data_IF_555446472274
#
_entry.id   IF_555446472274
#
_cell.length_a   1.000
_cell.length_b   1.000
_cell.length_c   1.000
_cell.angle_alpha   90.00
_cell.angle_beta   90.00
_cell.angle_gamma   90.00
#
_symmetry.space_group_name_H-M   'P 1'
#
loop_
_entity.id
_entity.type
_entity.pdbx_description
1 polymer ?
#
# COMPACT_ATOMS: atom_id res chain seq x y z
N UNK A 1 23.85 7.92 10.09
CA UNK A 1 22.58 6.90 10.65
C UNK A 1 21.11 7.23 9.93
N UNK A 2 20.51 6.33 9.48
CA UNK A 2 19.62 6.90 8.92
C UNK A 2 18.31 7.66 10.07
N UNK A 3 17.44 8.41 9.96
CA UNK A 3 16.20 9.08 10.72
C UNK A 3 15.56 8.36 10.62
N UNK A 4 14.68 7.81 9.40
CA UNK A 4 13.80 6.56 9.15
C UNK A 4 14.29 5.18 8.72
N UNK A 5 13.14 4.30 9.13
CA UNK A 5 13.41 3.24 8.45
C UNK A 5 12.68 3.16 7.29
N UNK A 6 11.76 3.53 7.08
CA UNK A 6 10.68 3.51 5.82
C UNK A 6 10.26 4.68 5.71
N UNK A 7 10.36 5.87 4.69
CA UNK A 7 9.37 6.99 4.11
C UNK A 7 8.19 5.96 3.61
N UNK A 8 7.33 5.96 3.40
CA UNK A 8 6.45 6.02 2.10
C UNK A 8 5.37 7.08 1.80
N UNK A 9 5.03 6.58 0.16
CA UNK A 9 4.22 8.31 -0.67
C UNK A 9 3.47 7.16 -1.22
N UNK A 10 1.81 7.85 -1.07
CA UNK A 10 0.94 7.19 -1.97
C UNK A 10 -0.32 8.63 -1.37
N UNK A 11 -1.38 8.30 -2.02
CA UNK A 11 -2.72 8.48 -2.29
C UNK A 11 -3.26 8.63 -0.56
N UNK A 12 -3.06 9.88 0.32
CA UNK A 12 -4.23 10.14 1.17
C UNK A 12 -5.80 9.99 1.14
N UNK A 13 -5.92 9.04 2.02
CA UNK A 13 -7.69 8.34 1.50
C UNK A 13 -8.07 8.23 3.27
N UNK A 14 -9.51 8.70 3.18
CA UNK A 14 -10.22 8.43 4.11
C UNK A 14 -10.97 7.10 3.68
N UNK A 15 -11.12 5.86 4.31
CA UNK A 15 -11.97 4.94 3.52
C UNK A 15 -13.03 5.51 4.65
N UNK A 16 -14.27 4.98 3.62
CA UNK A 16 -15.79 4.45 4.32
C UNK A 16 -15.82 3.46 3.73
N UNK A 17 -16.07 2.72 5.06
CA UNK A 17 -16.47 1.40 5.10
C UNK A 17 -18.01 0.25 5.35
N UNK A 18 -18.64 -0.49 4.20
CA UNK A 18 -19.66 -0.89 4.80
C UNK A 18 -20.29 -2.36 3.85
N UNK A 19 -20.56 -3.28 4.64
CA UNK A 19 -21.14 -4.51 4.14
C UNK A 19 -22.10 -4.39 3.11
N UNK A 20 -21.85 -5.45 1.73
CA UNK A 20 -22.99 -5.27 1.31
C UNK A 20 -23.03 -7.45 0.49
N UNK A 21 -24.06 -7.30 0.34
CA UNK A 21 -24.21 -8.65 -1.17
C UNK A 21 -23.70 -8.38 -2.25
N UNK A 22 -23.02 -9.50 -3.24
CA UNK A 22 -22.81 -10.15 -4.30
C UNK A 22 -22.91 -9.32 -5.57
N UNK A 23 -24.30 -9.43 -4.81
CA UNK A 23 -25.72 -8.58 -6.03
C UNK A 23 -25.69 -6.65 -6.21
N UNK A 24 -25.26 -6.23 -5.14
CA UNK A 24 -24.70 -4.76 -5.17
C UNK A 24 -23.44 -4.23 -5.95
N UNK A 25 -22.57 -5.39 -6.20
CA UNK A 25 -21.50 -5.29 -6.70
C UNK A 25 -22.23 -5.19 -8.21
N UNK A 26 -23.06 -6.22 -8.68
CA UNK A 26 -23.59 -6.02 -10.17
C UNK A 26 -24.53 -5.08 -10.54
N UNK A 27 -24.92 -5.05 -9.64
CA UNK A 27 -25.90 -4.14 -10.07
C UNK A 27 -25.80 -2.54 -9.71
N UNK A 28 -24.74 -2.43 -9.51
CA UNK A 28 -23.77 -0.82 -9.16
C UNK A 28 -22.47 -0.60 -10.21
N UNK A 29 -22.39 -2.03 -11.26
CA UNK A 29 -21.22 -1.88 -11.90
C UNK A 29 -19.97 -1.67 -11.42
N UNK A 30 -19.47 -2.19 -9.92
CA UNK A 30 -18.40 -2.05 -9.41
C UNK A 30 -17.46 -3.72 -9.80
N UNK A 31 -16.62 -3.51 -10.51
CA UNK A 31 -15.43 -4.69 -10.46
C UNK A 31 -14.87 -4.98 -9.09
N UNK A 32 -15.79 -6.12 -8.51
CA UNK A 32 -14.96 -7.00 -7.43
C UNK A 32 -13.72 -7.32 -7.38
N UNK A 33 -13.03 -7.08 -6.10
CA UNK A 33 -11.70 -7.04 -5.78
C UNK A 33 -10.66 -6.22 -6.32
N UNK A 34 -11.25 -5.50 -7.14
CA UNK A 34 -10.21 -4.41 -7.81
C UNK A 34 -10.73 -2.64 -6.96
N UNK A 35 -9.54 -2.01 -7.08
CA UNK A 35 -9.65 -0.38 -7.25
C UNK A 35 -10.48 0.43 -8.38
N UNK A 36 -11.66 0.70 -8.38
CA UNK A 36 -12.22 1.43 -9.07
C UNK A 36 -12.33 2.78 -8.99
N UNK A 37 -11.83 3.80 -10.33
CA UNK A 37 -11.56 5.05 -10.17
C UNK A 37 -12.86 6.07 -10.29
N UNK A 38 -12.74 6.72 -9.48
CA UNK A 38 -14.39 7.02 -9.96
C UNK A 38 -14.60 8.67 -9.86
N UNK A 39 -15.31 9.89 -10.39
CA UNK A 39 -15.65 10.89 -9.94
C UNK A 39 -16.47 11.44 -8.97
N UNK A 40 -16.62 12.84 -8.78
CA UNK A 40 -17.36 13.10 -7.33
C UNK A 40 -18.84 12.65 -7.47
N UNK A 41 -19.60 13.16 -8.90
CA UNK A 41 -21.03 12.33 -9.25
C UNK A 41 -20.88 11.13 -9.21
N UNK A 42 -20.19 10.39 -9.50
CA UNK A 42 -20.24 8.74 -8.86
C UNK A 42 -19.95 7.95 -7.32
N UNK A 43 -18.89 9.03 -6.89
CA UNK A 43 -18.66 9.09 -5.40
C UNK A 43 -19.98 9.16 -4.67
N UNK A 44 -20.95 10.45 -4.87
CA UNK A 44 -22.15 10.77 -4.43
C UNK A 44 -23.10 9.86 -5.03
N UNK A 45 -23.21 9.66 -6.18
CA UNK A 45 -24.39 8.38 -6.41
C UNK A 45 -24.18 7.01 -5.46
N UNK A 46 -22.60 6.60 -5.42
CA UNK A 46 -22.42 5.05 -5.05
C UNK A 46 -22.92 5.66 -2.97
N UNK A 47 -22.32 6.80 -2.48
CA UNK A 47 -22.53 6.70 -1.19
C UNK A 47 -23.68 6.52 -0.73
N UNK A 48 -24.83 7.10 -1.55
CA UNK A 48 -26.45 7.63 -1.94
C UNK A 48 -27.16 5.97 -1.74
N UNK A 49 -26.26 4.86 -1.82
CA UNK A 49 -26.82 3.56 -2.38
C UNK A 49 -26.07 2.44 -1.11
N UNK A 50 -25.24 3.29 -0.04
CA UNK A 50 -24.21 2.79 0.70
C UNK A 50 -25.26 2.62 1.50
N UNK A 51 -24.80 1.62 2.82
CA UNK A 51 -25.61 1.19 3.96
C UNK A 51 -25.52 2.08 5.06
N UNK A 52 -25.23 2.09 6.37
CA UNK A 52 -24.06 2.46 7.50
C UNK A 52 -23.32 2.04 7.12
N UNK A 53 -22.25 3.60 7.24
CA UNK A 53 -20.60 2.77 6.71
C UNK A 53 -20.01 3.53 8.39
N UNK A 54 -18.54 2.64 8.50
CA UNK A 54 -17.68 3.36 9.26
C UNK A 54 -16.12 4.11 8.31
N UNK A 55 -16.01 5.19 8.74
CA UNK A 55 -15.00 5.49 8.15
C UNK A 55 -13.66 5.02 8.91
N UNK A 56 -12.44 4.97 8.45
CA UNK A 56 -11.14 4.98 9.12
C UNK A 56 -10.25 5.07 8.00
N UNK A 57 -8.89 6.00 8.37
CA UNK A 57 -7.76 6.72 7.63
C UNK A 57 -7.39 5.50 6.86
N UNK A 58 -7.16 5.41 5.50
CA UNK A 58 -6.54 4.18 4.97
C UNK A 58 -5.52 4.67 3.81
N UNK A 59 -5.71 5.23 2.58
CA UNK A 59 -4.38 5.06 1.57
C UNK A 59 -3.12 3.87 2.00
N UNK A 60 -3.08 3.25 0.73
CA UNK A 60 -2.07 1.81 0.80
C UNK A 60 -0.51 2.20 1.55
N UNK A 61 0.17 3.36 0.89
CA UNK A 61 1.02 4.03 1.54
C UNK A 61 1.05 4.45 2.81
N UNK A 62 -0.32 4.84 3.10
CA UNK A 62 -0.60 5.20 4.70
C UNK A 62 -0.75 4.30 5.41
N UNK A 63 -1.38 3.00 5.40
CA UNK A 63 -1.45 1.75 6.29
C UNK A 63 0.10 1.24 6.09
N UNK A 64 0.74 1.16 5.15
CA UNK A 64 1.97 0.68 4.92
C UNK A 64 2.52 1.55 6.12
N UNK A 65 3.01 2.76 5.96
CA UNK A 65 3.72 3.34 7.46
C UNK A 65 3.43 3.44 8.89
N UNK A 66 1.58 3.08 8.94
CA UNK A 66 1.23 3.04 9.87
C UNK A 66 1.53 1.54 11.00
N UNK A 67 1.60 0.67 10.03
CA UNK A 67 2.03 -0.59 10.35
C UNK A 67 3.65 -0.73 10.85
N UNK A 68 4.46 -0.25 9.84
CA UNK A 68 5.80 0.10 10.02
C UNK A 68 5.82 0.74 11.81
N UNK A 69 5.14 1.75 11.93
CA UNK A 69 5.28 2.04 13.17
C UNK A 69 4.50 1.57 14.31
N UNK A 70 3.94 0.89 14.33
CA UNK A 70 3.22 -0.02 14.67
C UNK A 70 3.57 -1.44 15.56
N UNK A 71 4.73 -2.16 14.44
CA UNK A 71 5.75 -2.52 14.84
C UNK A 71 7.03 -2.37 15.52
N UNK A 72 7.13 -0.90 15.52
CA UNK A 72 8.35 0.02 16.45
C UNK A 72 8.96 0.52 15.40
N UNK A 73 8.96 0.16 14.03
CA UNK A 73 9.70 1.16 13.35
C UNK A 73 9.82 2.49 13.18
N UNK A 74 10.34 3.62 12.40
CA UNK A 74 10.54 4.76 12.43
C UNK A 74 9.62 5.18 11.20
N UNK A 75 8.75 5.57 10.56
CA UNK A 75 7.36 5.93 9.60
C UNK A 75 8.03 7.33 8.96
N UNK A 76 7.75 7.74 7.75
CA UNK A 76 7.86 8.75 7.34
C UNK A 76 6.70 8.53 6.10
N UNK A 77 5.76 9.72 6.16
CA UNK A 77 4.64 9.81 5.11
C UNK A 77 4.63 11.05 4.19
N UNK A 78 4.51 11.01 2.69
CA UNK A 78 3.84 11.88 2.04
C UNK A 78 2.93 11.79 1.29
N UNK A 79 1.57 12.50 1.24
CA UNK A 79 0.38 12.59 0.87
C UNK A 79 -0.37 13.87 0.82
N UNK A 80 -0.90 13.59 0.12
CA UNK A 80 -2.00 15.03 -0.17
C UNK A 80 -3.14 15.05 0.36
N UNK A 81 -3.72 15.96 1.64
CA UNK A 81 -4.84 15.98 1.84
C UNK A 81 -5.55 17.67 1.23
N UNK A 82 -6.72 17.83 1.61
CA UNK A 82 -7.52 19.08 2.04
C UNK A 82 -7.27 19.47 3.14
N UNK A 83 -7.41 20.78 3.46
CA UNK A 83 -8.04 21.54 4.76
C UNK A 83 -9.21 21.63 4.85
N UNK A 84 -9.68 20.15 5.61
CA UNK A 84 -10.92 19.76 5.62
C UNK A 84 -10.90 18.35 6.63
N UNK A 85 -12.19 18.23 7.34
CA UNK A 85 -12.54 17.30 8.33
C UNK A 85 -12.14 16.17 8.17
N UNK A 86 -11.88 15.45 7.31
CA UNK A 86 -11.79 13.99 6.49
C UNK A 86 -10.02 14.37 6.60
N UNK A 87 -9.41 15.24 6.12
CA UNK A 87 -8.04 15.80 6.05
C UNK A 87 -7.64 15.91 7.43
N UNK A 88 -8.28 16.81 8.36
CA UNK A 88 -7.99 16.61 9.70
C UNK A 88 -8.20 15.04 10.68
N UNK A 89 -8.55 14.31 9.80
CA UNK A 89 -8.97 12.42 10.54
C UNK A 89 -7.63 11.68 10.09
N UNK A 90 -7.32 12.05 8.58
CA UNK A 90 -6.27 11.55 8.09
C UNK A 90 -4.82 11.80 9.00
N UNK A 91 -4.82 13.24 9.07
CA UNK A 91 -3.74 13.18 9.76
C UNK A 91 -3.46 13.06 11.53
N UNK A 92 -4.56 13.14 11.91
CA UNK A 92 -4.69 12.88 13.37
C UNK A 92 -4.39 11.74 13.43
N UNK A 93 -4.83 10.55 12.68
CA UNK A 93 -4.78 9.11 12.84
C UNK A 93 -3.27 8.71 12.46
N UNK A 94 -2.74 9.70 11.56
CA UNK A 94 -1.34 9.00 10.94
C UNK A 94 -0.46 9.34 12.06
N UNK A 95 -0.39 10.47 12.55
CA UNK A 95 0.46 11.43 13.67
C UNK A 95 0.30 10.45 14.54
N UNK A 96 -0.97 10.08 15.00
CA UNK A 96 -1.16 9.02 16.42
C UNK A 96 -0.66 7.77 16.25
N UNK A 97 -0.22 7.88 15.65
CA UNK A 97 0.50 6.21 15.18
C UNK A 97 2.35 6.25 15.44
N UNK A 98 2.48 7.78 15.29
CA UNK A 98 3.82 8.61 15.35
C UNK A 98 4.90 8.49 14.34
N UNK A 99 3.86 8.42 13.08
CA UNK A 99 4.30 8.77 11.77
C UNK A 99 4.38 9.99 11.42
N UNK A 100 6.01 10.22 10.90
CA UNK A 100 6.33 11.47 10.79
C UNK A 100 5.56 11.75 9.56
N UNK A 101 4.49 12.89 9.51
CA UNK A 101 4.25 13.54 7.99
C UNK A 101 3.55 15.49 8.00
N UNK A 102 4.21 16.11 7.36
CA UNK A 102 4.34 17.11 7.37
C UNK A 102 3.83 17.71 5.69
N UNK A 103 3.12 17.30 4.91
CA UNK A 103 2.82 17.46 3.66
C UNK A 103 1.91 18.53 4.28
N UNK A 104 2.01 19.68 3.43
CA UNK A 104 0.92 21.01 3.97
C UNK A 104 -0.44 20.65 2.89
N UNK A 105 -1.29 20.69 3.62
CA UNK A 105 -2.89 20.45 3.17
C UNK A 105 -2.80 21.54 1.55
N UNK A 106 -4.11 21.02 1.43
CA UNK A 106 -4.90 22.27 0.18
C UNK A 106 -6.21 23.36 0.89
N UNK A 107 -5.94 23.89 0.62
CA UNK A 107 -6.75 25.38 1.59
C UNK A 107 -8.03 24.99 0.93
N UNK A 108 -8.71 24.53 -0.04
CA UNK A 108 -9.47 24.38 -0.41
C UNK A 108 -10.30 23.18 -1.14
N UNK A 109 -10.37 23.11 -2.17
CA UNK A 109 -10.71 21.71 -3.36
C UNK A 109 -9.60 21.52 -4.45
N UNK A 110 -9.84 19.88 -4.93
CA UNK A 110 -10.23 19.66 -3.72
C UNK A 110 -10.30 18.76 -2.74
N UNK A 111 -11.44 18.19 -1.98
CA UNK A 111 -11.45 17.71 -1.31
C UNK A 111 -10.71 16.80 -0.46
N UNK A 112 -10.39 16.33 0.59
CA UNK A 112 -9.62 14.96 0.84
C UNK A 112 -9.97 13.48 0.31
N UNK A 113 -9.47 13.09 -0.29
CA UNK A 113 -9.47 11.58 -1.44
C UNK A 113 -10.58 10.93 -0.35
N UNK A 114 -11.24 10.33 -0.66
CA UNK A 114 -12.20 8.99 0.16
C UNK A 114 -12.61 8.25 -0.79
N UNK A 115 -12.67 6.57 -0.54
CA UNK A 115 -13.17 5.40 -0.91
C UNK A 115 -13.93 4.84 0.00
N UNK A 116 -15.19 4.78 -1.14
CA UNK A 116 -16.02 3.36 -0.57
C UNK A 116 -15.75 2.45 -0.91
N UNK A 117 -15.53 1.43 0.31
CA UNK A 117 -15.44 0.23 -0.07
C UNK A 117 -16.33 -0.58 0.92
N UNK A 118 -16.56 -1.60 -0.23
CA UNK A 118 -17.85 -3.02 0.15
C UNK A 118 -17.18 -3.70 -0.23
N UNK A 119 -17.58 -4.46 1.39
CA UNK A 119 -16.65 -5.77 1.91
C UNK A 119 -17.70 -6.85 1.54
N UNK A 120 -17.57 -7.74 1.01
CA UNK A 120 -18.71 -8.98 0.64
C UNK A 120 -18.75 -10.46 1.43
N UNK A 121 -19.27 -10.80 1.96
CA UNK A 121 -19.91 -11.93 2.86
C UNK A 121 -18.58 -12.99 2.98
N UNK A 122 -17.71 -13.34 1.74
CA UNK A 122 -16.32 -14.11 1.52
C UNK A 122 -15.22 -12.74 2.09
N UNK A 123 -15.36 -11.91 2.94
CA UNK A 123 -14.10 -10.77 3.25
C UNK A 123 -13.24 -10.04 2.13
N UNK A 124 -13.58 -9.89 0.92
CA UNK A 124 -13.34 -9.72 0.02
C UNK A 124 -13.91 -8.17 -0.37
N UNK A 125 -12.74 -6.97 -0.57
CA UNK A 125 -13.31 -5.62 -0.39
C UNK A 125 -12.86 -5.16 -2.30
N UNK A 126 -14.22 -4.55 -2.52
CA UNK A 126 -14.33 -3.67 -3.90
C UNK A 126 -13.95 -2.20 -3.24
N UNK A 127 -12.86 -1.48 -3.80
CA UNK A 127 -12.87 0.06 -3.83
C UNK A 127 -13.27 0.54 -4.61
N UNK A 128 -13.69 2.08 -4.36
CA UNK A 128 -14.84 2.95 -5.43
C UNK A 128 -14.16 4.30 -4.82
N UNK A 129 -12.37 4.60 -5.28
CA UNK A 129 -11.86 5.65 -5.06
C UNK A 129 -12.46 7.02 -6.10
N UNK A 130 -12.38 8.18 -5.17
CA UNK A 130 -12.47 9.61 -5.36
C UNK A 130 -11.23 10.10 -4.86
N UNK A 131 -9.99 10.31 -6.26
CA UNK A 131 -8.85 10.52 -5.45
C UNK A 131 -9.16 12.43 -5.25
N UNK A 132 -9.92 12.97 -5.07
CA UNK A 132 -9.95 14.67 -4.58
C UNK A 132 -8.46 14.89 -4.63
N UNK A 133 -7.99 15.73 -2.93
CA UNK A 133 -6.89 16.32 -3.14
C UNK A 133 -5.43 15.91 -3.57
N UNK A 134 -5.59 14.27 -3.94
CA UNK A 134 -4.54 13.48 -3.87
C UNK A 134 -4.04 14.10 -5.65
N UNK A 135 -4.58 14.52 -6.11
CA UNK A 135 -4.40 14.89 -7.67
C UNK A 135 -3.35 15.77 -8.02
N UNK A 136 -3.13 16.67 -6.42
CA UNK A 136 -2.28 18.11 -6.42
C UNK A 136 -1.31 17.57 -5.82
N UNK A 137 -0.93 16.25 -5.30
CA UNK A 137 -0.08 15.73 -4.99
C UNK A 137 1.50 15.62 -5.99
N UNK A 138 2.56 16.91 -5.92
CA UNK A 138 4.19 17.00 -6.89
C UNK A 138 5.12 17.07 -6.30
N UNK A 139 6.01 17.30 -6.86
CA UNK A 139 7.69 17.21 -6.40
C UNK A 139 7.67 18.22 -5.38
N UNK A 140 7.11 19.48 -5.33
CA UNK A 140 6.89 20.70 -3.58
C UNK A 140 6.76 19.95 -2.86
N UNK A 141 5.80 18.78 -2.58
CA UNK A 141 5.55 18.12 -1.63
C UNK A 141 6.67 17.19 -0.88
N UNK A 142 8.09 16.90 -1.70
CA UNK A 142 8.46 16.28 -1.45
C UNK A 142 9.72 16.67 -0.42
N UNK A 143 9.92 16.04 0.72
CA UNK A 143 10.70 16.88 1.99
C UNK A 143 12.15 15.99 1.58
N UNK A 144 13.39 16.43 0.84
CA UNK A 144 14.52 16.15 0.43
C UNK A 144 15.07 15.49 1.45
N UNK A 145 15.05 15.96 2.55
CA UNK A 145 16.03 15.82 4.23
C UNK A 145 15.77 14.24 4.60
N UNK A 146 14.20 13.97 4.32
CA UNK A 146 13.10 12.82 4.89
C UNK A 146 13.45 11.76 4.00
N UNK A 147 13.69 12.42 2.86
CA UNK A 147 13.84 10.69 1.62
C UNK A 147 15.48 10.02 1.80
N UNK A 148 16.47 11.08 2.13
CA UNK A 148 17.90 11.22 2.25
C UNK A 148 18.10 10.41 3.14
N UNK A 149 17.12 10.53 4.35
CA UNK A 149 17.59 10.04 5.62
C UNK A 149 16.93 8.10 6.21
N UNK A 150 15.61 8.08 4.65
CA UNK A 150 15.36 7.16 5.54
C UNK A 150 15.69 5.73 4.41
N UNK A 151 15.74 4.56 5.17
CA UNK A 151 16.59 3.88 4.72
C UNK A 151 15.95 3.51 3.35
N UNK A 152 14.60 2.56 3.14
CA UNK A 152 13.40 2.43 2.06
C UNK A 152 12.74 3.88 1.52
N UNK A 153 12.51 3.97 0.67
CA UNK A 153 11.25 4.95 0.10
C UNK A 153 10.43 4.16 -0.63
N UNK A 154 9.14 3.99 -0.13
CA UNK A 154 8.28 2.76 -0.78
C UNK A 154 6.74 4.09 -1.01
N UNK A 155 6.84 3.63 -2.84
CA UNK A 155 5.33 3.99 -3.19
C UNK A 155 4.14 3.28 -3.93
N UNK A 156 3.19 3.93 -3.82
CA UNK A 156 2.10 2.98 -4.43
C UNK A 156 2.42 3.62 -6.30
N UNK A 157 2.37 1.94 -6.94
CA UNK A 157 1.87 2.08 -8.05
C UNK A 157 0.42 3.24 -8.44
N UNK A 158 -0.31 2.79 -7.87
CA UNK A 158 -1.49 4.46 -7.65
C UNK A 158 -1.16 5.88 -7.78
N UNK A 159 -0.04 5.74 -7.56
CA UNK A 159 0.19 7.15 -7.75
C UNK A 159 0.45 7.57 -9.12
N UNK A 160 0.31 6.74 -10.14
CA UNK A 160 0.57 6.90 -11.82
C UNK A 160 -1.00 7.23 -12.34
N UNK A 161 -2.56 7.02 -11.54
CA UNK A 161 -3.16 7.68 -11.83
C UNK A 161 -3.27 9.30 -11.60
N UNK A 162 -2.89 10.06 -10.89
CA UNK A 162 -2.99 11.28 -10.32
C UNK A 162 -1.92 12.16 -11.48
N UNK A 163 -2.15 12.99 -11.83
CA UNK A 163 -1.49 13.87 -13.17
C UNK A 163 0.49 13.75 -13.03
N UNK A 164 0.61 14.51 -11.57
CA UNK A 164 1.96 15.04 -10.83
C UNK A 164 2.76 14.29 -10.20
N UNK A 165 2.35 13.12 -9.44
CA UNK A 165 2.94 12.48 -8.65
C UNK A 165 4.16 11.84 -8.91
N UNK A 166 3.96 10.99 -10.14
CA UNK A 166 5.25 10.63 -10.75
C UNK A 166 6.58 10.99 -11.01
N UNK A 167 6.23 12.42 -10.48
CA UNK A 167 7.47 13.75 -10.31
C UNK A 167 8.24 13.20 -9.33
N UNK A 168 7.36 14.07 -8.31
CA UNK A 168 7.66 13.43 -7.33
C UNK A 168 8.57 12.44 -6.79
N UNK A 169 7.77 11.11 -7.28
CA UNK A 169 8.60 9.80 -7.36
C UNK A 169 9.57 9.79 -7.66
N UNK A 170 10.18 10.14 -9.18
CA UNK A 170 11.28 10.17 -9.96
C UNK A 170 12.08 11.14 -9.08
N UNK A 171 12.02 11.99 -8.27
CA UNK A 171 12.88 13.39 -7.26
C UNK A 171 13.15 12.85 -6.44
N UNK A 172 12.35 12.12 -5.66
CA UNK A 172 12.31 11.02 -4.29
C UNK A 172 13.41 9.65 -4.54
N UNK A 173 13.31 9.33 -5.85
CA UNK A 173 13.86 8.24 -6.29
C UNK A 173 15.37 8.37 -6.51
N UNK A 174 15.50 9.44 -7.10
CA UNK A 174 16.96 10.17 -7.59
C UNK A 174 17.65 10.49 -6.02
N UNK A 175 17.10 11.34 -4.83
CA UNK A 175 17.43 11.50 -3.82
C UNK A 175 18.05 10.55 -2.62
N UNK A 176 17.07 9.58 -3.33
CA UNK A 176 17.06 7.99 -2.13
C UNK A 176 18.55 7.40 -2.73
N UNK A 177 18.70 7.20 -4.26
CA UNK A 177 19.92 6.72 -4.21
C UNK A 177 21.29 7.70 -4.26
N UNK A 178 21.32 8.65 -4.57
CA UNK A 178 22.44 9.70 -4.42
C UNK A 178 22.81 9.91 -3.07
N UNK A 179 21.87 9.08 -2.06
CA UNK A 179 21.98 8.89 -0.31
C UNK A 179 22.71 7.16 -0.03
N UNK A 180 22.78 6.73 -1.22
CA UNK A 180 22.60 5.35 -0.88
C UNK A 180 21.68 4.44 0.22
N UNK A 181 20.55 5.08 -0.27
CA UNK A 181 19.12 4.59 -0.25
C UNK A 181 18.69 3.09 -0.89
N UNK A 182 17.74 2.92 -0.54
CA UNK A 182 17.03 2.14 -1.90
C UNK A 182 15.13 2.62 -1.87
N UNK A 183 15.05 2.24 -2.72
CA UNK A 183 13.44 2.61 -3.56
C UNK A 183 12.42 1.11 -3.74
N UNK A 184 11.33 1.09 -3.36
CA UNK A 184 10.54 0.54 -3.21
C UNK A 184 9.26 0.91 -4.04
N UNK A 185 8.33 -0.33 -4.43
CA UNK A 185 6.68 -0.13 -5.10
C UNK A 185 6.24 -1.05 -4.85
N UNK A 186 4.88 -1.14 -4.48
CA UNK A 186 3.43 -2.07 -5.28
C UNK A 186 3.21 -1.85 -5.99
N UNK A 187 2.71 -2.64 -6.77
CA UNK A 187 2.38 -2.54 -7.89
C UNK A 187 0.45 -2.43 -7.83
N UNK A 188 0.08 -2.29 -6.64
CA UNK A 188 -1.16 -1.76 -6.10
C UNK A 188 -2.54 -2.55 -6.23
N UNK A 189 -2.41 -2.79 -7.62
CA UNK A 189 -3.94 -3.62 -8.43
C UNK A 189 -3.54 -3.73 -9.99
N UNK A 190 -4.25 -4.80 -10.09
CA UNK A 190 -4.09 -5.20 -11.64
C UNK A 190 -4.16 -4.69 -12.71
N UNK A 191 -5.83 -3.63 -12.48
CA UNK A 191 -6.33 -2.84 -13.32
C UNK A 191 -5.12 -1.73 -13.62
N UNK A 192 -4.45 -1.32 -12.32
CA UNK A 192 -3.18 -0.21 -12.44
C UNK A 192 -2.07 -0.94 -12.94
N UNK A 193 -1.51 -1.77 -12.99
CA UNK A 193 -0.39 -2.83 -13.84
C UNK A 193 -1.20 -2.85 -15.00
N UNK A 194 -2.10 -3.15 -15.74
CA UNK A 194 -2.75 -2.81 -17.45
C UNK A 194 -2.63 -1.13 -17.41
N UNK A 195 -2.94 -0.37 -17.26
CA UNK A 195 -3.11 1.04 -17.08
C UNK A 195 -1.36 1.60 -17.69
N UNK A 196 -0.49 0.66 -16.58
CA UNK A 196 0.65 1.70 -16.46
C UNK A 196 2.26 0.51 -16.64
N UNK A 197 1.37 -0.34 -17.18
CA UNK A 197 2.80 -1.67 -17.43
C UNK A 197 4.24 -1.41 -17.72
N UNK A 198 4.48 -0.28 -19.11
CA UNK A 198 5.56 -0.46 -20.10
C UNK A 198 6.21 1.10 -18.80
N UNK A 199 5.26 1.80 -17.71
CA UNK A 199 6.17 2.54 -16.93
C UNK A 199 6.79 1.91 -15.85
N UNK A 200 5.63 0.80 -15.19
CA UNK A 200 6.39 0.26 -14.33
C UNK A 200 7.78 -0.77 -14.05
N UNK A 201 8.04 -1.91 -15.74
CA UNK A 201 8.52 -2.46 -16.32
C UNK A 201 9.72 -1.35 -16.47
N UNK A 202 9.73 0.05 -16.84
CA UNK A 202 10.80 1.33 -17.15
C UNK A 202 11.36 1.30 -15.41
N UNK A 203 10.61 1.64 -14.32
CA UNK A 203 11.10 1.74 -13.24
C UNK A 203 11.68 0.75 -12.62
N UNK A 204 11.45 -0.65 -12.98
CA UNK A 204 12.17 -1.78 -12.21
C UNK A 204 13.37 -1.49 -13.38
N UNK A 205 13.32 -2.09 -14.62
CA UNK A 205 14.25 -2.08 -15.83
C UNK A 205 15.44 -1.15 -15.55
N UNK A 206 15.17 0.29 -15.14
CA UNK A 206 16.19 1.43 -14.96
C UNK A 206 16.86 1.20 -13.74
N UNK A 207 16.83 0.85 -12.59
CA UNK A 207 17.10 0.41 -11.78
C UNK A 207 16.41 1.88 -10.70
N UNK A 208 15.55 2.19 -10.91
CA UNK A 208 14.55 3.35 -10.02
C UNK A 208 13.69 2.64 -8.96
N UNK A 209 13.26 1.67 -9.16
CA UNK A 209 13.07 0.38 -8.10
C UNK A 209 13.90 -0.83 -8.32
N UNK A 210 14.27 -0.81 -6.45
CA UNK A 210 15.04 -1.89 -6.05
C UNK A 210 14.13 -2.85 -5.58
N UNK A 211 13.01 -2.70 -4.93
CA UNK A 211 12.13 -3.58 -4.46
C UNK A 211 10.85 -3.66 -4.73
N UNK A 212 10.09 -4.65 -5.32
CA UNK A 212 9.03 -4.69 -5.62
C UNK A 212 8.09 -5.54 -4.69
N UNK A 213 6.37 -5.23 -4.56
CA UNK A 213 5.76 -5.76 -3.66
C UNK A 213 4.67 -6.05 -4.87
N UNK A 214 4.12 -7.38 -4.91
CA UNK A 214 2.76 -7.53 -5.47
C UNK A 214 2.24 -8.85 -5.20
N UNK A 215 1.09 -8.69 -5.71
CA UNK A 215 -0.01 -10.13 -5.71
C UNK A 215 0.47 -10.83 -6.88
N UNK A 216 -0.50 -11.79 -6.83
CA UNK A 216 -0.22 -13.06 -7.77
C UNK A 216 -1.04 -12.76 -8.92
N UNK A 217 -2.23 -11.86 -8.66
CA UNK A 217 -2.61 -11.41 -10.14
C UNK A 217 -2.39 -10.63 -11.03
N UNK A 218 -1.21 -9.08 -10.11
CA UNK A 218 -0.81 -8.31 -10.17
C UNK A 218 0.61 -8.88 -11.11
N UNK A 219 1.81 -10.10 -10.47
CA UNK A 219 2.47 -10.83 -11.29
C UNK A 219 1.86 -11.05 -12.49
N UNK A 220 0.83 -12.01 -12.83
CA UNK A 220 0.39 -12.34 -13.87
C UNK A 220 0.47 -11.29 -14.76
N UNK A 221 -0.48 -9.78 -14.59
CA UNK A 221 -1.31 -8.50 -15.50
C UNK A 221 0.28 -7.79 -15.50
N UNK A 222 1.22 -8.24 -15.16
CA UNK A 222 2.61 -7.04 -15.48
C UNK A 222 3.06 -7.81 -17.01
N UNK A 223 3.09 -9.25 -16.74
CA UNK A 223 3.78 -9.92 -17.68
C UNK A 223 3.03 -10.49 -18.57
N UNK A 224 1.89 -10.18 -18.43
CA UNK A 224 0.59 -10.79 -19.61
C UNK A 224 0.62 -12.33 -19.61
N UNK A 225 0.86 -13.26 -18.80
CA UNK A 225 0.80 -14.40 -18.91
C UNK A 225 -0.21 -15.24 -17.58
N UNK A 226 -0.31 -16.20 -17.62
CA UNK A 226 -1.75 -17.08 -16.85
C UNK A 226 -0.34 -18.10 -16.24
N UNK A 227 1.10 -18.00 -16.54
CA UNK A 227 2.04 -18.87 -15.50
C UNK A 227 2.71 -18.13 -14.78
N UNK A 228 2.24 -18.38 -13.64
CA UNK A 228 3.04 -17.56 -12.21
C UNK A 228 4.33 -18.28 -12.22
N UNK A 229 4.92 -19.43 -12.60
CA UNK A 229 6.69 -18.91 -12.58
C UNK A 229 7.28 -18.42 -13.55
N UNK A 230 6.06 -18.60 -14.96
CA UNK A 230 6.94 -17.43 -15.88
C UNK A 230 6.99 -15.97 -15.46
N UNK A 231 6.16 -15.53 -14.46
CA UNK A 231 5.60 -13.96 -14.06
C UNK A 231 7.20 -14.11 -12.88
N UNK A 232 7.15 -15.20 -11.82
CA UNK A 232 8.24 -15.04 -10.91
C UNK A 232 9.60 -14.78 -11.63
N UNK A 233 9.62 -15.65 -12.53
CA UNK A 233 11.34 -15.59 -12.87
C UNK A 233 11.36 -14.60 -14.57
N UNK A 234 10.39 -13.99 -14.90
CA UNK A 234 10.71 -12.04 -15.69
C UNK A 234 10.43 -11.18 -14.40
N UNK A 235 9.70 -11.55 -13.02
CA UNK A 235 9.48 -10.57 -11.79
C UNK A 235 11.66 -10.32 -11.14
N UNK A 236 12.04 -11.67 -11.44
CA UNK A 236 13.42 -11.64 -10.64
C UNK A 236 14.89 -11.11 -11.70
N UNK A 237 14.27 -10.76 -12.69
CA UNK A 237 14.92 -10.33 -13.77
C UNK A 237 14.60 -8.91 -14.24
N UNK A 238 14.11 -8.91 -13.15
CA UNK A 238 13.62 -6.78 -14.33
C UNK A 238 13.88 -5.92 -12.57
N UNK A 239 13.82 -6.53 -11.34
CA UNK A 239 14.19 -6.20 -9.98
C UNK A 239 14.87 -6.74 -9.34
N UNK A 240 15.71 -6.33 -8.06
CA UNK A 240 16.74 -6.69 -7.11
C UNK A 240 16.11 -7.81 -6.41
N UNK A 241 15.06 -6.97 -5.70
CA UNK A 241 13.82 -8.02 -4.92
C UNK A 241 12.90 -7.66 -4.85
N UNK A 242 12.00 -9.22 -4.98
CA UNK A 242 10.63 -8.97 -4.83
C UNK A 242 9.89 -9.97 -3.95
N UNK A 243 8.77 -8.99 -3.80
CA UNK A 243 7.98 -10.12 -2.68
C UNK A 243 6.18 -9.86 -3.09
N UNK A 244 6.11 -11.52 -3.36
CA UNK A 244 4.63 -11.78 -4.10
C UNK A 244 3.99 -12.79 -2.96
N UNK A 245 3.06 -11.65 -2.85
CA UNK A 245 1.85 -12.18 -2.13
C UNK A 245 0.94 -13.34 -2.78
N UNK A 246 0.09 -14.74 -2.23
CA UNK A 246 -0.85 -15.55 -2.57
C UNK A 246 -1.31 -15.95 -1.93
N UNK A 247 -2.32 -14.20 -1.22
CA UNK A 247 -2.91 -14.61 -0.11
C UNK A 247 -3.04 -15.88 0.72
N UNK A 248 -3.86 -16.46 0.85
CA UNK A 248 -3.64 -17.54 1.76
C UNK A 248 -2.85 -18.76 1.63
N UNK A 249 -1.77 -18.89 0.60
CA UNK A 249 -0.59 -19.66 -0.09
C UNK A 249 0.05 -19.03 0.56
N UNK A 250 0.31 -18.22 1.09
CA UNK A 250 1.36 -16.76 1.73
C UNK A 250 2.36 -16.10 0.94
N UNK A 251 3.58 -16.27 0.75
CA UNK A 251 4.10 -15.50 -0.14
C UNK A 251 5.81 -16.09 -0.84
N UNK A 252 5.89 -16.04 -1.90
CA UNK A 252 7.13 -16.11 -2.80
C UNK A 252 8.07 -14.54 -2.69
N UNK A 253 9.14 -14.56 -1.65
CA UNK A 253 10.21 -13.65 -2.22
C UNK A 253 11.69 -14.45 -3.12
N UNK A 254 11.59 -13.22 -3.91
CA UNK A 254 12.83 -13.79 -5.30
C UNK A 254 13.68 -12.55 -5.25
N UNK A 255 14.69 -13.20 -5.49
CA UNK A 255 16.07 -12.35 -5.54
C UNK A 255 16.84 -13.16 -6.50
N UNK A 256 17.53 -12.78 -8.01
CA UNK A 256 18.23 -13.55 -8.66
C UNK A 256 17.61 -14.80 -8.68
N UNK A 257 18.18 -15.79 -8.27
CA UNK A 257 17.85 -17.34 -8.72
C UNK A 257 17.34 -17.42 -7.04
N UNK A 258 17.21 -17.30 -6.00
CA UNK A 258 16.61 -17.61 -4.75
C UNK A 258 15.60 -17.39 -4.61
N UNK A 259 14.64 -18.32 -3.98
CA UNK A 259 13.29 -18.32 -3.88
C UNK A 259 12.74 -19.11 -2.86
N UNK A 260 12.29 -18.06 -1.83
CA UNK A 260 11.96 -18.44 -0.17
C UNK A 260 10.54 -18.23 -0.12
N UNK A 261 9.99 -19.30 -0.01
CA UNK A 261 8.82 -19.66 0.30
C UNK A 261 7.94 -19.11 1.93
N UNK A 262 7.30 -18.65 2.20
CA UNK A 262 6.71 -18.10 3.24
C UNK A 262 5.34 -18.36 3.40
N UNK A 263 4.84 -19.62 4.48
CA UNK A 263 3.78 -19.73 4.69
C UNK A 263 2.79 -18.47 5.36
N UNK A 264 1.42 -18.59 4.92
CA UNK A 264 0.40 -17.98 5.78
C UNK A 264 0.22 -18.14 7.13
N UNK A 265 0.14 -16.84 7.51
CA UNK A 265 0.08 -16.70 9.08
C UNK A 265 -1.26 -17.54 8.96
N UNK A 266 -1.72 -18.31 10.12
CA UNK A 266 -3.05 -19.22 10.94
C UNK A 266 -4.35 -18.16 11.28
N UNK A 267 -5.40 -17.57 10.79
CA UNK A 267 -6.00 -16.55 10.93
C UNK A 267 -7.11 -17.33 11.48
N UNK A 268 -8.17 -17.05 12.52
CA UNK A 268 -9.48 -18.01 12.29
C UNK A 268 -10.49 -17.58 11.91
N UNK A 269 -10.66 -16.33 11.33
CA UNK A 269 -11.46 -16.08 10.33
C UNK A 269 -10.90 -14.82 9.16
N UNK A 270 -11.56 -14.97 8.15
CA UNK A 270 -11.01 -13.48 7.25
C UNK A 270 -12.51 -12.51 7.61
N UNK A 271 -12.61 -11.30 7.59
CA UNK A 271 -13.49 -10.41 8.22
C UNK A 271 -13.61 -9.41 6.93
N UNK A 272 -12.41 -8.92 6.68
CA UNK A 272 -11.88 -7.76 5.71
C UNK A 272 -10.82 -8.11 5.33
N UNK A 273 -10.36 -8.09 3.66
CA UNK A 273 -9.34 -8.38 3.31
C UNK A 273 -8.48 -6.87 3.27
N UNK A 274 -9.36 -5.71 3.11
CA UNK A 274 -8.88 -4.31 3.41
C UNK A 274 -7.08 -4.21 4.19
N UNK A 275 -5.97 -3.83 3.50
CA UNK A 275 -4.59 -3.19 3.88
C UNK A 275 -4.02 -4.56 4.22
N UNK A 276 -4.70 -5.76 3.68
CA UNK A 276 -3.70 -7.15 3.63
C UNK A 276 -2.12 -7.14 2.96
N UNK A 277 -2.09 -6.28 1.69
CA UNK A 277 -1.32 -5.79 0.87
C UNK A 277 -0.17 -5.42 2.16
N UNK A 278 -0.64 -3.86 2.19
CA UNK A 278 -0.09 -2.60 2.89
C UNK A 278 0.48 -3.24 4.69
N UNK A 279 0.23 -4.14 4.51
CA UNK A 279 0.92 -4.77 6.24
C UNK A 279 1.83 -5.85 5.83
N UNK A 280 1.81 -6.55 4.73
CA UNK A 280 2.62 -7.34 4.06
C UNK A 280 3.73 -6.58 4.28
N UNK A 281 3.57 -5.28 2.82
CA UNK A 281 4.84 -4.71 3.06
C UNK A 281 5.20 -3.81 4.04
N UNK A 282 4.86 -3.78 5.18
CA UNK A 282 4.69 -3.26 6.69
C UNK A 282 5.87 -3.99 7.66
N UNK A 283 5.05 -4.80 6.98
CA UNK A 283 6.03 -6.25 7.95
C UNK A 283 7.36 -6.67 7.47
N UNK A 284 7.40 -6.85 6.08
CA UNK A 284 8.65 -7.19 5.21
C UNK A 284 9.97 -5.78 5.63
N UNK A 285 9.01 -5.01 5.28
CA UNK A 285 10.31 -3.86 5.15
C UNK A 285 11.22 -3.21 6.38
N UNK A 286 10.07 -3.80 7.73
CA UNK A 286 10.56 -3.33 9.00
C UNK A 286 11.79 -4.25 9.34
N UNK A 287 11.13 -5.64 9.00
CA UNK A 287 12.53 -6.84 9.22
C UNK A 287 13.25 -6.42 8.11
N UNK A 288 13.51 -5.98 7.05
CA UNK A 288 14.34 -5.99 5.73
C UNK A 288 15.29 -4.44 6.57
N UNK A 289 14.70 -3.38 6.99
CA UNK A 289 15.76 -2.32 7.25
C UNK A 289 15.98 -2.77 8.82
N UNK A 290 15.88 -3.52 9.45
CA UNK A 290 16.15 -3.86 10.94
C UNK A 290 17.79 -5.06 10.14
N UNK A 291 17.83 -5.23 9.15
CA UNK A 291 18.88 -6.45 8.69
C UNK A 291 18.47 -7.92 9.08
N UNK A 292 17.34 -8.36 9.02
CA UNK A 292 16.86 -9.29 9.04
C UNK A 292 16.83 -10.25 7.84
N UNK A 293 17.00 -11.60 8.42
CA UNK A 293 16.91 -12.52 7.14
C UNK A 293 15.85 -12.29 6.35
N UNK A 294 15.50 -12.31 5.03
CA UNK A 294 14.59 -12.20 4.24
C UNK A 294 13.37 -13.29 4.72
N UNK A 295 13.13 -14.40 5.14
CA UNK A 295 12.46 -15.43 5.02
C UNK A 295 12.01 -14.80 6.75
N UNK A 296 12.23 -14.33 7.47
CA UNK A 296 11.87 -13.26 8.73
C UNK A 296 11.38 -12.11 8.66
N UNK A 297 11.77 -11.55 7.27
CA UNK A 297 11.02 -10.36 6.58
C UNK A 297 9.65 -10.65 6.08
N UNK A 298 9.60 -12.09 5.21
CA UNK A 298 8.60 -12.59 4.98
C UNK A 298 7.49 -13.20 6.06
N UNK A 299 7.86 -13.77 6.76
CA UNK A 299 6.78 -13.89 8.46
C UNK A 299 6.26 -12.92 9.67
N UNK A 300 7.09 -11.63 9.30
CA UNK A 300 6.57 -10.55 9.65
C UNK A 300 5.50 -9.99 8.97
N UNK A 301 5.51 -10.19 7.46
CA UNK A 301 4.42 -9.83 6.34
C UNK A 301 3.20 -10.34 6.10
N UNK A 302 3.78 -11.65 6.66
CA UNK A 302 2.58 -12.91 6.74
C UNK A 302 1.67 -12.32 8.04
N UNK A 303 2.64 -12.01 9.33
CA UNK A 303 2.13 -11.97 10.38
C UNK A 303 0.88 -10.89 10.53
N UNK A 304 1.51 -9.71 9.90
CA UNK A 304 0.65 -8.15 10.07
C UNK A 304 -0.26 -8.08 9.01
N UNK A 305 0.11 -9.10 8.37
CA UNK A 305 -1.23 -9.37 7.08
C UNK A 305 -2.30 -10.24 7.68
N UNK A 306 -2.15 -11.23 8.21
CA UNK A 306 -2.97 -12.27 9.07
C UNK A 306 -3.76 -10.81 10.06
N UNK A 307 -3.17 -10.42 10.72
CA UNK A 307 -4.01 -9.64 11.85
C UNK A 307 -4.61 -8.66 10.98
N UNK A 308 -4.53 -7.84 10.50
CA UNK A 308 -5.42 -6.84 9.75
C UNK A 308 -6.80 -7.55 9.12
N UNK A 309 -6.85 -8.67 8.65
CA UNK A 309 -7.65 -9.52 8.03
C UNK A 309 -8.84 -10.33 9.22
N UNK A 310 -8.50 -9.99 10.18
CA UNK A 310 -9.21 -10.72 11.38
C UNK A 310 -9.95 -9.13 11.86
N UNK A 311 -10.23 -7.94 11.47
CA UNK A 311 -10.78 -6.81 11.85
C UNK A 311 -11.33 -6.24 10.52
N UNK A 312 -12.35 -5.02 10.64
CA UNK A 312 -12.95 -4.48 9.80
C UNK A 312 -11.73 -3.14 9.50
N UNK A 313 -11.43 -2.55 8.48
CA UNK A 313 -10.34 -1.77 7.99
C UNK A 313 -9.41 -1.42 8.19
N UNK A 314 -8.28 -0.65 7.83
CA UNK A 314 -7.17 -1.12 6.87
C UNK A 314 -5.84 -0.72 7.74
N UNK A 315 -5.97 -0.52 9.19
CA UNK A 315 -4.83 -0.26 10.14
C UNK A 315 -5.20 -1.40 11.32
N UNK A 316 -4.26 -1.69 11.63
CA UNK A 316 -4.08 -2.95 12.64
C UNK A 316 -4.91 -2.14 13.81
N UNK A 317 -5.50 -2.26 14.68
CA UNK A 317 -5.86 -2.00 15.91
C UNK A 317 -5.01 -2.87 16.96
N UNK A 318 -4.74 -3.74 16.94
CA UNK A 318 -3.79 -4.92 17.68
C UNK A 318 -2.33 -3.99 17.81
N UNK A 319 -1.45 -3.92 18.65
CA UNK A 319 -0.21 -3.68 18.93
C UNK A 319 0.77 -4.48 17.74
N UNK A 320 1.55 -4.67 16.48
CA UNK A 320 1.79 -5.55 15.86
C UNK A 320 3.31 -6.27 16.76
N UNK A 321 4.30 -4.87 17.19
CA UNK A 321 5.16 -5.34 17.96
C UNK A 321 5.28 -6.13 19.15
N UNK A 322 3.62 -6.32 20.05
CA UNK A 322 3.54 -7.59 20.41
C UNK A 322 3.50 -8.83 20.12
N UNK A 323 2.58 -9.11 18.66
CA UNK A 323 2.63 -9.56 18.06
C UNK A 323 3.85 -10.17 17.52
N UNK A 324 4.38 -9.87 17.00
CA UNK A 324 5.54 -10.61 16.81
C UNK A 324 6.95 -10.99 17.37
N UNK A 325 6.42 -10.06 18.92
CA UNK A 325 7.57 -10.76 20.35
C UNK A 325 7.02 -11.93 20.25
N UNK A 326 5.55 -11.81 20.73
CA UNK A 326 4.92 -13.08 21.01
C UNK A 326 5.05 -14.54 19.55
N UNK A 327 5.28 -14.37 18.94
CA UNK A 327 5.90 -15.14 17.32
C UNK A 327 7.06 -15.16 17.23
N UNK A 328 7.79 -14.99 17.62
CA UNK A 328 9.39 -15.08 18.06
C UNK A 328 10.31 -14.26 16.78
N UNK A 329 9.65 -13.89 16.57
CA UNK A 329 10.12 -12.81 15.08
C UNK A 329 11.10 -11.70 15.53
N UNK A 330 10.83 -10.94 16.74
CA UNK A 330 11.48 -10.03 17.04
C UNK A 330 13.03 -10.27 17.69
#
# INVERSE_FOLDING_TARGET
MTTFDVLTIGNAIVDIIARCEERFLTDNGIIKSAMNLIDAERAELLYSRMGPALEASGGSAGNTAAGIASLGGKAAYFGKIANDQLGEIFTHDIQAQGVHFRTQPLDTFPPTARSMIFVTEDGERSMNTYLGACVELGPEDVEPDVVASAAVTYFEGYLWDPPRAKEAIRDAARIAHENGREVSMTLSDSFCVNRYRAEFLELMTSGTVDIVFANRAEALALYETEDFSEALTRLARDCRLAAVTMSEEGSIIVRGNERIKVEATKVSRVVDTTGAGDLYAAGFLFGYTAGKPLDICGKLGSLAAGIVIEQVGPRPMLSLKDAAAKAGLL
#
